data_IF_139807119126
#
_entry.id   IF_139807119126
#
_cell.length_a   1.000
_cell.length_b   1.000
_cell.length_c   1.000
_cell.angle_alpha   90.00
_cell.angle_beta   90.00
_cell.angle_gamma   90.00
#
_symmetry.space_group_name_H-M   'P 1'
#
loop_
_entity.id
_entity.type
_entity.pdbx_description
1 polymer ?
#
# COMPACT_ATOMS: atom_id res chain seq x y z
N UNK A 1 -8.40 4.31 35.51
CA UNK A 1 -8.91 3.93 33.84
C UNK A 1 -8.07 3.55 32.63
N UNK A 2 -7.44 2.37 32.91
CA UNK A 2 -6.49 2.63 31.53
C UNK A 2 -7.13 2.83 30.17
N UNK A 3 -6.95 4.17 29.51
CA UNK A 3 -7.25 4.46 28.25
C UNK A 3 -6.58 3.25 26.96
N UNK A 4 -7.65 2.46 26.71
CA UNK A 4 -7.00 1.43 25.60
C UNK A 4 -7.16 2.13 24.48
N UNK A 5 -5.39 2.74 24.45
CA UNK A 5 -5.51 3.46 22.65
C UNK A 5 -5.74 2.51 21.84
N UNK A 6 -6.67 2.88 20.59
CA UNK A 6 -7.04 1.96 19.61
C UNK A 6 -5.52 1.38 19.09
N UNK A 7 -5.43 0.59 18.23
CA UNK A 7 -4.65 -0.15 17.95
C UNK A 7 -4.04 0.51 16.50
N UNK A 8 -2.91 1.68 16.25
CA UNK A 8 -2.87 2.35 15.11
C UNK A 8 -3.26 1.43 13.63
N UNK A 9 -3.31 0.13 13.33
CA UNK A 9 -3.45 -0.40 12.17
C UNK A 9 -5.14 -0.08 12.30
N UNK A 10 -5.98 -0.70 13.00
CA UNK A 10 -7.11 -0.27 13.26
C UNK A 10 -8.19 1.08 12.89
N UNK A 11 -7.17 2.11 12.78
CA UNK A 11 -7.91 3.17 12.53
C UNK A 11 -8.74 3.81 11.30
N UNK A 12 -9.51 4.12 11.68
CA UNK A 12 -10.59 4.47 10.13
C UNK A 12 -9.81 4.75 8.89
N UNK A 13 -8.77 5.95 9.47
CA UNK A 13 -7.47 6.36 8.22
C UNK A 13 -6.14 5.84 7.92
N UNK A 14 -6.58 4.07 8.73
CA UNK A 14 -5.12 3.49 8.24
C UNK A 14 -4.86 3.40 6.34
N UNK A 15 -4.20 3.42 5.77
CA UNK A 15 -4.34 3.30 4.37
C UNK A 15 -4.66 1.60 3.88
N UNK A 16 -4.63 0.96 4.71
CA UNK A 16 -5.28 -0.61 4.89
C UNK A 16 -6.81 -0.42 4.12
N UNK A 17 -7.43 0.44 4.67
CA UNK A 17 -8.62 0.78 4.69
C UNK A 17 -9.36 2.12 3.30
N UNK A 18 -8.19 2.52 2.61
CA UNK A 18 -8.03 2.96 1.62
C UNK A 18 -7.85 2.22 0.10
N UNK A 19 -9.34 2.13 -0.64
CA UNK A 19 -9.66 1.64 -1.31
C UNK A 19 -9.14 2.40 -2.83
N UNK A 20 -9.21 3.74 -2.66
CA UNK A 20 -9.21 5.06 -3.76
C UNK A 20 -7.47 5.46 -3.70
N UNK A 21 -6.65 5.47 -4.92
CA UNK A 21 -5.45 5.60 -4.38
C UNK A 21 -5.52 6.52 -6.03
N UNK A 22 -4.75 8.11 -5.48
CA UNK A 22 -4.73 9.14 -6.42
C UNK A 22 -3.11 9.19 -6.95
N UNK A 23 -2.98 9.20 -8.27
CA UNK A 23 -1.77 9.05 -8.85
C UNK A 23 -0.78 7.54 -8.82
N UNK A 24 0.68 8.03 -8.78
CA UNK A 24 1.51 6.37 -8.83
C UNK A 24 0.89 5.45 -10.06
N UNK A 25 0.81 6.39 -11.10
CA UNK A 25 -0.01 4.93 -12.35
C UNK A 25 1.59 4.72 -12.60
N UNK A 26 2.61 4.98 -12.64
CA UNK A 26 3.71 4.95 -13.35
C UNK A 26 4.03 3.43 -12.23
N UNK A 27 4.20 3.67 -10.95
CA UNK A 27 4.47 2.63 -10.25
C UNK A 27 3.54 1.26 -10.16
N UNK A 28 2.08 1.57 -10.17
CA UNK A 28 1.22 0.23 -10.29
C UNK A 28 1.22 -0.23 -11.74
N UNK A 29 1.91 0.48 -12.78
CA UNK A 29 1.67 -0.09 -14.15
C UNK A 29 2.83 -1.06 -13.84
N UNK A 30 3.84 -0.96 -13.21
CA UNK A 30 5.51 -1.38 -12.91
C UNK A 30 5.47 -2.72 -11.90
N UNK A 31 4.21 -2.71 -10.77
CA UNK A 31 3.68 -3.62 -9.95
C UNK A 31 3.51 -4.45 -11.33
N UNK A 32 2.24 -4.20 -11.82
CA UNK A 32 1.33 -5.00 -12.85
C UNK A 32 2.02 -5.95 -13.91
N UNK A 33 2.96 -5.46 -14.49
CA UNK A 33 3.81 -5.95 -15.02
C UNK A 33 4.72 -6.69 -14.28
N UNK A 34 5.23 -6.43 -13.12
CA UNK A 34 5.95 -7.83 -12.83
C UNK A 34 4.93 -9.01 -12.20
N UNK A 35 3.33 -8.96 -11.91
CA UNK A 35 2.64 -9.71 -11.79
C UNK A 35 2.45 -10.68 -13.42
N UNK A 36 2.45 -9.51 -14.14
CA UNK A 36 1.81 -10.50 -15.67
C UNK A 36 2.74 -11.13 -16.20
N UNK A 37 4.25 -10.89 -15.83
CA UNK A 37 5.61 -11.52 -16.36
C UNK A 37 5.98 -12.83 -15.52
N UNK A 38 5.11 -13.09 -14.67
CA UNK A 38 5.52 -14.60 -13.74
C UNK A 38 6.43 -14.29 -12.15
N UNK A 39 7.33 -13.20 -13.19
CA UNK A 39 8.34 -13.32 -12.08
C UNK A 39 8.19 -12.05 -10.96
N UNK A 40 7.46 -12.21 -9.94
CA UNK A 40 7.17 -11.42 -8.58
C UNK A 40 8.11 -11.84 -7.75
N UNK A 41 9.13 -10.11 -7.62
CA UNK A 41 10.34 -10.39 -6.53
C UNK A 41 9.78 -10.48 -4.63
N UNK A 42 10.38 -11.49 -4.25
CA UNK A 42 10.15 -11.66 -3.03
C UNK A 42 9.92 -10.29 -2.10
N UNK A 43 10.52 -9.56 -2.51
CA UNK A 43 10.54 -8.20 -1.54
C UNK A 43 10.19 -7.01 -2.63
N UNK A 44 9.95 -6.29 -2.26
CA UNK A 44 9.45 -4.61 -2.64
C UNK A 44 9.73 -3.19 -1.94
N UNK A 45 10.63 -2.28 -2.46
CA UNK A 45 10.57 -1.42 -1.59
C UNK A 45 10.48 -0.40 -2.16
N UNK A 46 9.50 0.60 -1.33
CA UNK A 46 8.34 1.68 -2.21
C UNK A 46 9.25 3.28 -1.29
N UNK A 47 9.63 3.81 -2.40
CA UNK A 47 10.78 4.78 -1.81
C UNK A 47 9.54 6.37 -2.18
N UNK A 48 9.65 7.23 -1.52
CA UNK A 48 9.44 9.07 -1.63
C UNK A 48 8.73 9.75 -0.74
N UNK A 49 8.58 11.04 -0.49
CA UNK A 49 8.49 12.23 0.52
C UNK A 49 7.66 11.32 1.01
N UNK A 50 7.00 11.50 2.76
CA UNK A 50 5.84 11.21 3.85
C UNK A 50 4.55 11.55 2.99
N UNK A 51 3.68 11.10 3.40
CA UNK A 51 1.88 11.36 3.14
C UNK A 51 1.78 11.22 1.59
N UNK A 52 2.76 10.80 0.55
CA UNK A 52 2.67 10.49 -0.66
C UNK A 52 1.63 9.73 -1.14
N UNK A 53 1.26 8.15 -0.08
CA UNK A 53 0.19 7.43 -0.59
C UNK A 53 1.07 6.07 -0.31
N UNK A 54 2.69 6.08 -0.43
CA UNK A 54 3.33 4.67 -0.61
C UNK A 54 2.24 3.03 0.00
N UNK A 55 2.35 4.05 1.62
CA UNK A 55 1.75 2.30 2.05
C UNK A 55 0.23 2.05 1.52
N UNK A 56 -0.83 2.90 0.70
CA UNK A 56 -1.85 2.87 0.14
C UNK A 56 -1.51 2.09 -1.18
N UNK A 57 -0.53 2.17 -1.85
CA UNK A 57 -0.11 1.96 -2.73
C UNK A 57 0.58 -0.01 -2.54
N UNK A 58 1.07 -0.14 -1.70
CA UNK A 58 1.49 -1.39 -0.74
C UNK A 58 0.56 -2.00 -0.33
N UNK A 59 -0.85 -1.45 -0.05
CA UNK A 59 -2.25 -2.60 0.20
C UNK A 59 -2.77 -2.84 -0.68
N UNK A 60 -2.78 -2.09 -1.41
CA UNK A 60 -3.52 -1.85 -3.06
C UNK A 60 -2.85 -3.29 -3.33
N UNK A 61 -1.85 -3.15 -4.11
CA UNK A 61 -1.24 -4.00 -4.49
C UNK A 61 -1.08 -5.57 -4.31
N UNK A 62 -0.67 -5.62 -2.54
CA UNK A 62 -1.28 -6.67 -1.88
C UNK A 62 -2.78 -7.71 -2.09
N UNK A 63 -3.28 -6.71 -1.96
CA UNK A 63 -5.11 -7.30 -2.31
C UNK A 63 -5.05 -7.43 -3.51
N UNK A 64 -4.28 -7.08 -4.91
CA UNK A 64 -4.42 -7.62 -6.23
C UNK A 64 -3.78 -9.29 -6.31
N UNK A 65 -2.65 -9.52 -5.60
CA UNK A 65 -2.06 -10.27 -5.83
C UNK A 65 -2.61 -11.48 -4.97
#
# INVERSE_FOLDING_TARGET
MAEETPDPREVEWHPRRRLVLYGHEAAEARLLQAVQSGKLHHAWLISGPRGIGKATLAYRFARYL
#
